data_IF_837408667684
#
_entry.id   IF_837408667684
#
_cell.length_a   1.000
_cell.length_b   1.000
_cell.length_c   1.000
_cell.angle_alpha   90.00
_cell.angle_beta   90.00
_cell.angle_gamma   90.00
#
_symmetry.space_group_name_H-M   'P 1'
#
loop_
_entity.id
_entity.type
_entity.pdbx_description
1 polymer ?
#
# COMPACT_ATOMS: atom_id res chain seq x y z
N UNK A 1 -9.80 -0.61 -5.81
CA UNK A 1 -10.86 -0.29 -5.36
C UNK A 1 -10.38 -0.86 -3.62
N UNK A 2 -9.55 -0.23 -3.07
CA UNK A 2 -8.66 -0.56 -1.43
C UNK A 2 -9.92 -0.39 -0.64
N UNK A 3 -10.78 0.68 -0.98
CA UNK A 3 -11.77 1.19 -0.04
C UNK A 3 -13.39 0.72 -0.16
N UNK A 4 -13.21 -0.70 -1.03
CA UNK A 4 -14.49 -1.13 -1.02
C UNK A 4 -14.74 -2.24 -0.04
N UNK A 5 -16.39 -2.06 0.54
CA UNK A 5 -16.55 -2.76 1.79
C UNK A 5 -16.36 -4.36 1.43
N UNK A 6 -15.00 -5.49 1.36
CA UNK A 6 -15.05 -6.64 1.71
C UNK A 6 -15.36 -7.12 3.12
N UNK A 7 -16.08 -8.29 2.93
CA UNK A 7 -16.07 -9.28 3.73
C UNK A 7 -15.01 -10.39 3.76
N UNK A 8 -14.38 -10.58 4.68
CA UNK A 8 -13.00 -11.43 4.57
C UNK A 8 -13.02 -12.59 5.38
N UNK A 9 -13.27 -14.06 4.48
CA UNK A 9 -13.53 -15.19 4.95
C UNK A 9 -12.40 -15.69 6.28
N UNK A 10 -11.29 -14.95 6.69
CA UNK A 10 -10.55 -15.62 7.56
C UNK A 10 -9.32 -14.40 7.74
N UNK A 11 -8.79 -14.07 9.18
CA UNK A 11 -7.97 -13.57 9.43
C UNK A 11 -6.45 -13.51 8.43
N UNK A 12 -6.45 -14.75 7.61
CA UNK A 12 -5.31 -14.72 6.96
C UNK A 12 -5.70 -14.03 5.65
N UNK A 13 -6.90 -13.92 4.91
CA UNK A 13 -7.35 -13.44 3.82
C UNK A 13 -6.84 -11.40 4.04
N UNK A 14 -7.29 -11.21 5.32
CA UNK A 14 -7.06 -9.84 5.23
C UNK A 14 -5.57 -9.44 5.55
N UNK A 15 -4.69 -10.73 6.25
CA UNK A 15 -3.60 -9.94 6.77
C UNK A 15 -2.79 -9.95 5.13
N UNK A 16 -2.29 -11.11 4.32
CA UNK A 16 -2.45 -11.11 2.92
C UNK A 16 -3.04 -9.56 1.67
N UNK A 17 -4.27 -9.71 1.77
CA UNK A 17 -4.68 -8.23 1.11
C UNK A 17 -3.93 -6.95 1.90
N UNK A 18 -4.06 -7.00 2.73
CA UNK A 18 -3.28 -6.00 3.92
C UNK A 18 -1.48 -5.64 3.46
N UNK A 19 -1.14 -7.07 3.42
CA UNK A 19 0.13 -7.26 3.19
C UNK A 19 0.68 -6.35 1.60
N UNK A 20 -0.05 -6.96 0.82
CA UNK A 20 -0.05 -6.90 -0.85
C UNK A 20 -0.81 -5.10 -1.13
N UNK A 21 -1.56 -4.16 -0.37
CA UNK A 21 -1.78 -3.27 -0.15
C UNK A 21 -0.64 -2.42 0.19
N UNK A 22 0.43 -2.69 1.37
CA UNK A 22 1.45 -1.93 2.21
C UNK A 22 2.39 -1.92 1.11
N UNK A 23 3.08 -2.98 0.20
CA UNK A 23 3.56 -3.38 -0.69
C UNK A 23 3.27 -2.21 -2.21
N UNK A 24 2.11 -1.97 -2.31
CA UNK A 24 1.90 -1.31 -3.63
C UNK A 24 1.45 0.03 -3.30
N UNK A 25 1.38 0.29 -1.50
CA UNK A 25 1.41 2.00 -1.26
C UNK A 25 2.92 2.04 -1.33
N UNK A 26 3.78 1.83 -0.79
CA UNK A 26 5.39 1.97 -0.50
C UNK A 26 6.02 2.11 -1.64
N UNK A 27 5.96 1.07 -2.95
CA UNK A 27 6.36 1.01 -4.41
C UNK A 27 6.16 1.29 -5.19
N UNK A 28 4.36 1.30 -5.64
CA UNK A 28 3.95 1.95 -6.59
C UNK A 28 3.28 3.44 -6.67
N UNK A 29 2.51 3.34 -5.24
CA UNK A 29 1.76 4.64 -5.11
C UNK A 29 2.37 5.62 -5.01
N UNK A 30 1.50 7.11 -5.98
CA UNK A 30 2.81 8.78 -5.75
C UNK A 30 2.04 8.99 -4.88
N UNK A 31 2.56 9.57 -3.66
CA UNK A 31 2.30 10.58 -2.84
C UNK A 31 2.69 11.90 -2.90
N UNK A 32 1.67 12.78 -2.88
CA UNK A 32 1.54 13.84 -2.89
C UNK A 32 2.27 14.67 -1.91
N UNK A 33 2.04 14.12 -0.91
CA UNK A 33 2.96 14.67 0.52
C UNK A 33 4.66 14.82 -0.10
N UNK A 34 5.01 13.90 -0.47
CA UNK A 34 6.46 13.60 -1.00
C UNK A 34 6.41 14.41 -2.50
N UNK A 35 5.90 14.74 -2.95
CA UNK A 35 6.04 15.23 -4.54
C UNK A 35 5.48 14.80 -5.43
N UNK A 36 4.65 13.63 -4.82
CA UNK A 36 4.68 12.63 -6.24
C UNK A 36 5.36 11.33 -6.32
N UNK A 37 6.28 11.09 -5.81
CA UNK A 37 7.61 10.33 -5.38
C UNK A 37 6.29 8.93 -4.83
N UNK A 38 7.19 7.71 -4.61
CA UNK A 38 6.73 6.54 -3.98
C UNK A 38 7.31 6.75 -2.46
N UNK A 39 7.03 6.33 -1.36
CA UNK A 39 7.28 6.09 -0.24
C UNK A 39 9.24 5.32 -0.13
N UNK A 40 9.49 4.55 -0.96
CA UNK A 40 10.51 3.78 -1.03
C UNK A 40 11.36 4.65 -1.74
N UNK A 41 10.71 5.28 -3.13
CA UNK A 41 11.97 6.22 -3.66
C UNK A 41 12.25 7.56 -2.78
N UNK A 42 11.68 7.68 -1.56
CA UNK A 42 11.88 8.76 -0.56
C UNK A 42 12.96 8.34 0.17
N UNK A 43 12.74 6.95 0.51
CA UNK A 43 13.30 6.20 1.35
C UNK A 43 14.90 6.25 0.96
N UNK A 44 15.00 5.41 -0.42
CA UNK A 44 16.35 5.24 -1.09
C UNK A 44 17.14 6.75 -1.62
N UNK A 45 16.80 7.78 -1.44
CA UNK A 45 17.09 9.02 -1.81
C UNK A 45 17.17 9.51 -0.42
N UNK A 46 17.18 9.05 0.78
CA UNK A 46 17.92 9.53 2.28
C UNK A 46 19.41 8.65 2.41
#
# INVERSE_FOLDING_TARGET
DWLNHYLFDSIEVVQNRATQWLWIYNNERPNMALNGITPMMKFAAA
#
